data_IF_061042953815
#
_entry.id   IF_061042953815
#
_cell.length_a   1.000
_cell.length_b   1.000
_cell.length_c   1.000
_cell.angle_alpha   90.00
_cell.angle_beta   90.00
_cell.angle_gamma   90.00
#
_symmetry.space_group_name_H-M   'P 1'
#
loop_
_entity.id
_entity.type
_entity.pdbx_description
1 polymer ?
#
# COMPACT_ATOMS: atom_id res chain seq x y z
N UNK A 1 -38.38 9.61 47.27
CA UNK A 1 -36.74 9.32 46.51
C UNK A 1 -36.51 9.58 45.14
N UNK A 2 -35.96 10.23 44.27
CA UNK A 2 -35.72 10.24 42.85
C UNK A 2 -34.75 9.75 42.85
N UNK A 3 -34.40 9.18 41.95
CA UNK A 3 -33.00 8.22 41.75
C UNK A 3 -31.98 9.64 40.98
N UNK A 4 -30.94 9.18 41.11
CA UNK A 4 -29.78 10.53 40.67
C UNK A 4 -29.93 10.27 39.18
N UNK A 5 -30.27 11.42 38.36
CA UNK A 5 -30.73 10.82 36.62
C UNK A 5 -28.50 11.61 36.14
N UNK A 6 -28.42 10.42 35.68
CA UNK A 6 -26.68 10.53 35.11
C UNK A 6 -26.49 11.80 34.26
N UNK A 7 -25.67 12.48 34.39
CA UNK A 7 -25.31 13.81 34.03
C UNK A 7 -25.33 13.16 32.28
N UNK A 8 -24.38 12.36 32.11
CA UNK A 8 -24.41 12.14 30.58
C UNK A 8 -25.39 11.82 29.76
N UNK A 9 -26.87 11.41 30.21
CA UNK A 9 -27.96 10.99 29.68
C UNK A 9 -28.75 12.76 29.89
N UNK A 10 -28.69 13.49 31.06
CA UNK A 10 -29.27 14.80 30.88
C UNK A 10 -28.55 15.86 29.93
N UNK A 11 -27.19 15.72 29.70
CA UNK A 11 -25.89 16.58 28.38
C UNK A 11 -26.85 16.12 27.59
N UNK A 12 -26.56 14.82 27.15
CA UNK A 12 -27.27 14.16 25.44
C UNK A 12 -28.37 14.57 25.39
N UNK A 13 -29.16 14.77 26.52
CA UNK A 13 -30.78 15.16 26.32
C UNK A 13 -30.98 16.79 25.87
N UNK A 14 -29.71 17.38 26.40
CA UNK A 14 -30.10 19.18 26.28
C UNK A 14 -29.30 19.58 24.81
N UNK A 15 -28.56 18.04 24.41
CA UNK A 15 -27.53 18.79 22.89
C UNK A 15 -28.43 18.42 21.78
N UNK A 16 -29.41 16.92 21.92
CA UNK A 16 -29.80 16.87 20.77
C UNK A 16 -30.67 17.61 20.06
N UNK A 17 -32.09 18.45 20.80
CA UNK A 17 -32.94 18.79 20.39
C UNK A 17 -32.19 20.26 19.82
N UNK A 18 -30.92 20.98 19.66
CA UNK A 18 -30.36 21.91 19.26
C UNK A 18 -29.38 21.23 18.03
N UNK A 19 -28.88 19.86 18.12
CA UNK A 19 -28.27 19.49 16.65
C UNK A 19 -29.65 18.87 15.64
N UNK A 20 -30.99 19.03 15.79
CA UNK A 20 -32.25 18.15 15.17
C UNK A 20 -32.88 20.05 14.77
N UNK A 21 -32.50 21.33 15.17
CA UNK A 21 -33.63 22.29 14.74
C UNK A 21 -33.00 22.51 13.09
N UNK A 22 -34.41 23.15 12.58
CA UNK A 22 -34.39 23.19 10.99
C UNK A 22 -33.51 24.36 10.70
N UNK A 23 -32.88 25.23 11.38
CA UNK A 23 -32.36 26.18 11.09
C UNK A 23 -30.32 25.52 10.96
N UNK A 24 -30.61 24.58 11.95
CA UNK A 24 -29.08 24.03 11.81
C UNK A 24 -28.78 22.77 10.68
N UNK A 25 -29.88 22.07 10.46
CA UNK A 25 -29.97 21.69 9.31
C UNK A 25 -29.90 22.54 8.23
N UNK A 26 -30.54 23.45 7.80
CA UNK A 26 -30.20 24.24 6.95
C UNK A 26 -28.85 24.53 6.73
N UNK A 27 -28.42 24.90 7.66
CA UNK A 27 -26.48 25.77 7.60
C UNK A 27 -25.75 24.50 7.28
N UNK A 28 -25.80 23.24 7.89
CA UNK A 28 -25.03 22.10 7.65
C UNK A 28 -24.81 21.71 6.66
N UNK A 29 -26.46 21.33 5.76
CA UNK A 29 -26.11 20.70 4.41
C UNK A 29 -25.55 21.17 3.56
N UNK A 30 -25.66 22.60 3.37
CA UNK A 30 -24.99 23.12 2.16
C UNK A 30 -23.00 22.69 2.06
N UNK A 31 -22.82 22.97 3.89
CA UNK A 31 -21.38 22.60 3.99
C UNK A 31 -21.43 21.12 3.72
N UNK A 32 -21.77 20.04 4.84
CA UNK A 32 -21.51 18.94 3.75
C UNK A 32 -21.25 18.84 2.44
N UNK A 33 -22.40 18.94 1.57
CA UNK A 33 -22.36 18.55 0.16
C UNK A 33 -21.39 19.72 -0.05
N UNK A 34 -21.13 20.49 0.24
CA UNK A 34 -19.45 21.15 -0.12
C UNK A 34 -18.59 20.30 -0.04
N UNK A 35 -18.51 19.49 1.34
CA UNK A 35 -17.31 18.87 1.74
C UNK A 35 -17.11 17.65 0.90
N UNK A 36 -18.60 16.79 0.63
CA UNK A 36 -18.24 15.55 -0.11
C UNK A 36 -18.18 15.83 -1.69
N UNK A 37 -18.93 16.40 -1.98
CA UNK A 37 -18.24 17.44 -3.53
C UNK A 37 -16.29 17.23 -3.68
N UNK A 38 -15.84 18.34 -2.77
CA UNK A 38 -14.65 18.29 -2.61
C UNK A 38 -13.92 17.08 -2.46
N UNK A 39 -14.37 16.05 -1.62
CA UNK A 39 -13.78 14.87 -1.93
C UNK A 39 -13.64 14.25 -2.99
N UNK A 40 -15.14 14.48 -3.35
CA UNK A 40 -15.23 13.29 -4.58
C UNK A 40 -14.73 13.79 -5.64
N UNK A 41 -14.35 15.25 -5.61
CA UNK A 41 -13.10 15.84 -6.79
C UNK A 41 -11.65 15.09 -6.42
N UNK A 42 -10.97 15.43 -5.07
CA UNK A 42 -9.98 14.54 -4.62
C UNK A 42 -9.82 13.63 -5.27
N UNK A 43 -11.02 12.05 -4.73
CA UNK A 43 -10.76 11.28 -5.45
C UNK A 43 -10.54 10.77 -7.06
N UNK A 44 -11.16 11.69 -7.97
CA UNK A 44 -11.39 11.37 -9.14
C UNK A 44 -10.28 11.86 -9.50
N UNK A 45 -9.59 12.78 -9.16
CA UNK A 45 -7.99 13.98 -9.25
C UNK A 45 -6.83 12.56 -9.12
N UNK A 46 -7.06 11.77 -8.51
CA UNK A 46 -6.19 10.55 -8.18
C UNK A 46 -5.73 9.71 -9.38
N UNK A 47 -6.86 9.85 -10.30
CA UNK A 47 -6.96 8.78 -11.34
C UNK A 47 -7.64 7.41 -11.33
N UNK A 48 -7.63 6.77 -12.31
CA UNK A 48 -8.31 4.85 -12.22
C UNK A 48 -7.22 4.30 -11.21
N UNK A 49 -7.96 3.37 -10.63
CA UNK A 49 -7.29 2.50 -9.61
C UNK A 49 -8.22 1.07 -9.91
N UNK A 50 -7.71 0.79 -8.55
CA UNK A 50 -8.32 -1.06 -8.51
C UNK A 50 -10.11 -0.80 -8.14
N UNK A 51 -10.69 0.21 -8.10
CA UNK A 51 -12.27 0.59 -7.66
C UNK A 51 -12.51 1.35 -9.01
N UNK A 52 -14.19 1.55 -9.36
CA UNK A 52 -14.63 1.84 -10.49
C UNK A 52 -14.05 3.43 -10.16
N UNK A 53 -13.41 4.75 -11.25
CA UNK A 53 -13.10 6.07 -10.78
C UNK A 53 -14.75 6.61 -11.58
N UNK A 54 -15.45 6.91 -10.35
CA UNK A 54 -17.27 7.13 -10.61
C UNK A 54 -17.38 7.40 -9.32
N UNK A 55 -18.95 8.35 -9.05
CA UNK A 55 -19.12 8.86 -7.77
C UNK A 55 -19.44 7.15 -7.06
N UNK A 56 -19.82 6.08 -7.54
CA UNK A 56 -19.86 4.94 -6.87
C UNK A 56 -18.73 4.30 -6.28
N UNK A 57 -17.24 4.22 -6.77
CA UNK A 57 -16.34 3.50 -6.42
C UNK A 57 -15.74 4.69 -5.55
N UNK A 58 -16.02 6.07 -5.58
CA UNK A 58 -15.91 7.27 -4.04
C UNK A 58 -16.77 6.54 -3.62
N UNK A 59 -18.03 6.14 -2.88
CA UNK A 59 -18.55 5.75 -1.98
C UNK A 59 -18.10 4.34 -1.50
N UNK A 60 -17.53 3.54 -2.17
CA UNK A 60 -17.52 2.60 -1.95
C UNK A 60 -15.90 2.79 -0.77
N UNK A 61 -15.17 3.44 -1.21
CA UNK A 61 -13.73 3.78 -0.96
C UNK A 61 -14.13 4.97 0.66
N UNK A 62 -15.72 5.50 0.56
CA UNK A 62 -15.17 6.78 1.55
C UNK A 62 -15.97 6.06 2.53
N UNK A 63 -17.21 4.88 2.52
CA UNK A 63 -17.88 4.35 3.30
C UNK A 63 -17.57 2.82 3.78
N UNK A 64 -17.02 2.36 2.72
CA UNK A 64 -16.33 0.98 3.04
C UNK A 64 -14.90 0.75 3.59
N UNK A 65 -14.06 1.56 2.74
CA UNK A 65 -12.58 0.99 2.69
C UNK A 65 -12.11 2.43 3.97
N UNK A 66 -12.20 3.23 3.99
CA UNK A 66 -12.05 4.65 4.75
C UNK A 66 -12.51 4.64 5.94
N UNK A 67 -13.22 3.93 6.45
CA UNK A 67 -13.41 3.75 8.30
C UNK A 67 -12.24 2.48 8.77
N UNK A 68 -11.77 1.95 8.15
CA UNK A 68 -11.03 0.73 8.23
C UNK A 68 -9.60 0.88 7.90
N UNK A 69 -8.86 2.12 7.53
CA UNK A 69 -8.14 2.70 6.94
C UNK A 69 -7.08 3.34 7.81
N UNK A 70 -5.61 2.79 8.18
CA UNK A 70 -4.74 3.34 8.91
C UNK A 70 -4.86 4.79 8.84
N UNK A 71 -4.20 5.55 9.38
CA UNK A 71 -3.96 7.14 9.51
C UNK A 71 -2.56 7.25 9.12
N UNK A 72 -2.81 8.40 8.21
CA UNK A 72 -1.15 8.56 8.19
C UNK A 72 -0.18 8.55 8.87
N UNK A 73 -0.61 8.73 10.29
CA UNK A 73 0.82 8.63 11.39
C UNK A 73 0.81 7.02 11.49
N UNK A 74 -0.25 6.26 11.41
CA UNK A 74 -0.05 4.69 11.89
C UNK A 74 0.37 3.94 10.44
N UNK A 75 0.52 5.11 9.27
CA UNK A 75 0.81 4.61 8.03
C UNK A 75 3.06 4.63 7.83
N UNK A 76 3.01 4.84 9.26
CA UNK A 76 4.67 5.70 9.01
C UNK A 76 5.22 5.42 10.79
N UNK A 77 4.24 4.30 11.30
CA UNK A 77 4.26 4.08 12.20
C UNK A 77 4.43 2.47 12.70
N UNK A 78 5.95 1.65 12.80
CA UNK A 78 6.64 0.50 12.79
C UNK A 78 6.83 -0.08 14.04
N UNK A 79 6.25 0.39 15.20
CA UNK A 79 6.56 -0.69 16.16
C UNK A 79 6.50 -1.66 16.20
N UNK A 80 5.20 -2.48 15.73
CA UNK A 80 4.66 -3.71 15.56
C UNK A 80 5.62 -4.66 14.90
N UNK A 81 6.37 -4.16 13.58
CA UNK A 81 7.58 -4.50 12.94
C UNK A 81 8.68 -5.39 14.25
N UNK A 82 8.98 -6.04 13.34
CA UNK A 82 10.51 -6.98 14.17
C UNK A 82 11.46 -6.09 14.26
N UNK A 83 12.57 -6.23 14.92
CA UNK A 83 13.97 -5.17 15.15
C UNK A 83 14.28 -6.15 14.26
N UNK A 84 14.72 -7.78 14.06
CA UNK A 84 15.67 -8.82 13.33
C UNK A 84 15.06 -9.06 11.98
N UNK A 85 15.98 -10.01 11.35
CA UNK A 85 15.69 -10.67 10.03
C UNK A 85 15.74 -9.75 8.91
N UNK A 86 16.04 -8.31 9.31
CA UNK A 86 16.47 -7.62 7.81
C UNK A 86 17.18 -7.79 6.93
N UNK A 87 17.51 -7.63 5.54
CA UNK A 87 18.09 -8.21 4.72
C UNK A 87 19.45 -6.88 4.68
N UNK A 88 20.78 -7.52 4.69
CA UNK A 88 21.97 -6.44 4.91
C UNK A 88 22.04 -5.35 3.90
N UNK A 89 21.08 -5.09 2.95
CA UNK A 89 21.18 -4.22 1.92
C UNK A 89 19.85 -3.22 2.17
N UNK A 90 19.25 -3.77 3.03
CA UNK A 90 18.19 -2.86 3.37
C UNK A 90 18.78 -1.94 4.26
N UNK A 91 19.23 -2.64 5.55
CA UNK A 91 20.18 -1.83 6.55
C UNK A 91 21.37 -1.18 5.74
N UNK A 92 21.83 -1.23 4.84
CA UNK A 92 23.13 -0.71 4.64
C UNK A 92 22.38 0.73 3.72
N UNK A 93 20.94 0.93 3.14
CA UNK A 93 20.45 2.27 2.42
C UNK A 93 20.56 3.76 2.87
N UNK A 94 21.05 4.18 2.48
CA UNK A 94 21.02 5.42 3.51
C UNK A 94 19.44 6.10 3.53
N UNK A 95 19.75 7.17 4.40
CA UNK A 95 18.37 7.43 4.57
C UNK A 95 18.08 8.55 3.50
N UNK A 96 16.46 8.73 2.73
CA UNK A 96 16.39 9.35 1.85
C UNK A 96 16.19 10.85 2.26
N UNK A 97 16.56 11.47 1.54
CA UNK A 97 17.07 12.74 1.82
C UNK A 97 15.48 13.74 1.47
N UNK A 98 15.41 15.05 2.39
CA UNK A 98 14.21 15.57 2.31
C UNK A 98 13.20 15.17 2.95
N UNK A 99 11.95 15.66 3.13
CA UNK A 99 10.55 15.31 3.70
C UNK A 99 10.29 14.35 2.71
N UNK A 100 9.54 13.46 3.53
CA UNK A 100 8.93 12.39 3.14
C UNK A 100 7.81 12.97 2.08
N UNK A 101 7.57 12.23 1.05
CA UNK A 101 6.49 12.48 0.55
C UNK A 101 5.29 12.64 0.56
N UNK A 102 4.24 13.63 -0.14
CA UNK A 102 2.77 13.25 0.40
C UNK A 102 2.01 12.64 -0.56
N UNK A 103 1.01 11.26 0.35
CA UNK A 103 0.42 10.86 0.01
C UNK A 103 -1.23 10.69 -0.07
N UNK A 104 -1.98 10.36 -1.47
CA UNK A 104 -3.08 10.77 -0.91
C UNK A 104 -3.79 9.24 -1.78
N UNK A 105 -4.92 9.04 -0.90
CA UNK A 105 -6.27 8.49 -1.65
C UNK A 105 -6.06 7.11 -0.34
N UNK A 106 -6.60 6.37 -0.61
CA UNK A 106 -6.91 4.95 -0.21
C UNK A 106 -6.77 3.91 -1.26
N UNK A 107 -7.58 3.70 -2.24
CA UNK A 107 -7.23 3.36 -3.36
C UNK A 107 -8.11 4.26 -4.51
N UNK A 108 -7.86 4.72 -5.73
CA UNK A 108 -6.49 4.40 -5.66
C UNK A 108 -5.58 5.21 -4.68
N UNK A 109 -4.20 4.77 -4.59
CA UNK A 109 -3.44 5.42 -3.74
C UNK A 109 -2.54 6.10 -4.03
N UNK A 110 -1.70 7.10 -4.12
CA UNK A 110 -1.03 8.00 -5.31
C UNK A 110 0.37 8.80 -4.30
N UNK A 111 1.44 9.19 -4.68
CA UNK A 111 2.18 10.19 -4.77
C UNK A 111 1.48 11.37 -5.30
N UNK A 112 1.77 12.30 -4.47
CA UNK A 112 0.67 13.97 -4.78
C UNK A 112 2.10 14.87 -4.40
N UNK A 113 3.13 14.29 -4.29
CA UNK A 113 4.36 15.78 -4.27
C UNK A 113 5.70 14.80 -4.25
N UNK A 114 6.69 15.28 -4.63
CA UNK A 114 8.12 14.80 -5.01
C UNK A 114 8.15 13.33 -5.68
N UNK A 115 7.56 14.27 -7.35
CA UNK A 115 7.23 13.11 -8.19
C UNK A 115 8.63 12.90 -8.62
N UNK A 116 8.65 11.63 -9.29
CA UNK A 116 9.55 11.28 -9.89
C UNK A 116 9.88 11.75 -11.62
N UNK A 117 10.59 12.12 -11.75
CA UNK A 117 10.67 12.91 -13.28
C UNK A 117 10.28 11.52 -14.63
N UNK A 118 10.18 12.00 -15.19
CA UNK A 118 9.44 11.16 -16.47
C UNK A 118 10.37 10.38 -16.97
N UNK A 119 11.56 11.00 -17.14
CA UNK A 119 12.95 10.28 -17.94
C UNK A 119 13.07 8.91 -16.66
N UNK A 120 12.65 8.98 -15.50
CA UNK A 120 12.68 7.59 -14.65
C UNK A 120 11.96 6.66 -15.02
N UNK A 121 10.60 6.81 -15.39
CA UNK A 121 10.04 5.66 -16.35
C UNK A 121 10.32 4.30 -17.43
N UNK A 122 11.68 4.81 -17.90
CA UNK A 122 11.97 3.52 -18.84
C UNK A 122 12.63 2.97 -17.36
N UNK A 123 13.47 3.61 -16.49
CA UNK A 123 14.58 2.62 -15.71
C UNK A 123 13.55 1.98 -14.93
N UNK A 124 12.28 2.03 -14.27
CA UNK A 124 11.19 1.41 -13.85
C UNK A 124 10.84 0.67 -14.82
N UNK A 125 10.40 0.48 -15.84
CA UNK A 125 10.23 -0.05 -16.86
C UNK A 125 11.05 -1.27 -16.77
N UNK A 126 12.54 -0.95 -17.09
CA UNK A 126 13.34 -2.22 -17.37
C UNK A 126 13.93 -2.59 -16.60
N UNK A 127 13.90 -2.32 -14.91
CA UNK A 127 13.84 -3.33 -13.46
C UNK A 127 12.96 -4.17 -13.76
N UNK A 128 11.42 -3.58 -13.80
CA UNK A 128 10.42 -4.90 -13.69
C UNK A 128 10.17 -5.89 -14.94
N UNK A 129 10.85 -5.52 -15.64
CA UNK A 129 10.87 -6.21 -16.78
C UNK A 129 12.14 -7.56 -16.87
N UNK A 130 12.67 -6.57 -16.47
CA UNK A 130 14.87 -7.74 -16.28
C UNK A 130 14.49 -8.06 -14.65
N UNK A 131 13.84 -8.07 -13.73
CA UNK A 131 13.61 -8.79 -13.34
C UNK A 131 12.95 -9.83 -13.33
N UNK A 132 12.08 -10.39 -14.40
CA UNK A 132 11.38 -11.22 -15.38
C UNK A 132 12.46 -12.24 -16.54
N UNK A 133 12.93 -11.43 -16.67
CA UNK A 133 14.13 -11.88 -17.69
C UNK A 133 15.23 -13.04 -16.58
N UNK A 134 15.73 -12.19 -15.62
CA UNK A 134 17.12 -12.81 -15.15
C UNK A 134 16.67 -13.45 -13.86
N UNK A 135 14.94 -13.87 -13.09
CA UNK A 135 14.50 -14.76 -12.76
C UNK A 135 13.43 -15.66 -13.80
N UNK A 136 13.38 -16.57 -14.62
CA UNK A 136 12.04 -16.61 -15.69
C UNK A 136 11.44 -17.66 -14.67
N UNK A 137 12.04 -18.45 -13.74
CA UNK A 137 11.32 -19.73 -12.78
C UNK A 137 10.98 -19.24 -11.84
N UNK A 138 11.25 -18.06 -11.32
CA UNK A 138 10.50 -17.21 -10.05
C UNK A 138 9.44 -16.46 -10.53
N UNK A 139 9.88 -15.91 -11.34
CA UNK A 139 8.60 -14.34 -11.61
C UNK A 139 7.88 -14.44 -13.07
N UNK A 140 6.64 -14.13 -13.11
CA UNK A 140 6.25 -13.40 -14.05
C UNK A 140 5.43 -12.01 -14.32
N UNK A 141 5.16 -11.87 -15.39
CA UNK A 141 4.24 -10.78 -15.06
C UNK A 141 3.05 -10.83 -16.07
N UNK A 142 1.74 -10.06 -14.74
CA UNK A 142 0.52 -10.12 -15.23
C UNK A 142 -0.18 -8.95 -14.74
N UNK A 143 -0.69 -8.60 -15.49
CA UNK A 143 -2.34 -7.47 -14.81
C UNK A 143 -2.21 -7.73 -13.49
N UNK A 144 -1.44 -6.61 -12.76
CA UNK A 144 -2.20 -6.50 -11.08
C UNK A 144 -3.48 -6.51 -10.81
N UNK A 145 -3.46 -7.26 -9.69
CA UNK A 145 -4.89 -7.58 -8.91
C UNK A 145 -5.35 -6.33 -8.25
N UNK A 146 -4.06 -5.36 -7.73
CA UNK A 146 -4.82 -4.49 -6.87
C UNK A 146 -5.05 -3.13 -8.07
N UNK A 147 -4.02 -2.56 -8.76
CA UNK A 147 -4.46 -1.66 -9.08
C UNK A 147 -5.40 -1.83 -11.10
N UNK A 148 -5.29 -3.09 -11.53
CA UNK A 148 -6.21 -3.49 -12.86
C UNK A 148 -6.06 -2.41 -14.15
N UNK A 149 -4.93 -2.18 -14.20
CA UNK A 149 -4.88 -0.65 -14.99
C UNK A 149 -3.25 -1.18 -16.22
N UNK A 150 -2.28 -1.65 -14.56
CA UNK A 150 -1.01 -1.74 -15.31
C UNK A 150 -0.80 -3.02 -14.94
N UNK A 151 0.92 -3.26 -15.39
CA UNK A 151 1.44 -5.00 -15.35
C UNK A 151 2.26 -4.94 -13.54
N UNK A 152 1.64 -5.83 -13.13
CA UNK A 152 2.45 -5.99 -12.06
C UNK A 152 3.54 -7.47 -12.30
N UNK A 153 4.36 -7.22 -11.12
CA UNK A 153 5.46 -8.46 -11.11
C UNK A 153 4.64 -9.41 -9.75
N UNK A 154 4.57 -11.00 -10.73
CA UNK A 154 4.01 -11.67 -9.98
C UNK A 154 5.14 -12.98 -9.37
N UNK A 155 5.11 -14.07 -8.49
CA UNK A 155 5.48 -15.28 -8.55
C UNK A 155 4.81 -15.88 -9.48
N UNK A 156 6.08 -16.57 -9.71
CA UNK A 156 5.54 -17.96 -10.89
C UNK A 156 4.92 -18.68 -10.57
N UNK A 157 3.49 -19.04 -11.53
CA UNK A 157 2.81 -20.22 -10.88
C UNK A 157 2.80 -21.36 -10.32
N UNK A 158 4.31 -21.97 -10.27
CA UNK A 158 4.71 -23.36 -9.95
C UNK A 158 5.21 -23.08 -8.50
N UNK A 159 5.94 -21.87 -8.58
CA UNK A 159 5.75 -21.79 -6.75
C UNK A 159 5.01 -20.86 -5.86
N UNK A 160 3.65 -20.32 -6.43
CA UNK A 160 2.53 -19.88 -5.82
C UNK A 160 1.92 -21.67 -5.32
N UNK A 161 1.91 -22.08 -6.25
CA UNK A 161 1.07 -23.43 -6.08
C UNK A 161 1.85 -23.99 -5.03
N UNK A 162 3.46 -24.35 -4.82
CA UNK A 162 4.45 -24.64 -3.97
C UNK A 162 4.50 -24.37 -2.45
N UNK A 163 3.88 -23.17 -2.40
CA UNK A 163 3.76 -22.47 -0.78
C UNK A 163 2.03 -22.68 -0.60
N UNK A 164 1.45 -22.89 -2.17
CA UNK A 164 -0.22 -23.07 -0.93
C UNK A 164 -0.06 -25.16 -0.89
N UNK A 165 0.80 -25.85 -1.03
CA UNK A 165 0.36 -27.05 -0.78
C UNK A 165 1.60 -27.39 0.13
N UNK A 166 2.10 -26.79 0.43
CA UNK A 166 3.45 -26.92 1.75
C UNK A 166 2.91 -26.64 2.56
N UNK A 167 2.11 -26.08 3.04
CA UNK A 167 1.28 -25.60 4.19
C UNK A 167 0.95 -26.98 5.61
N UNK A 168 1.89 -27.08 6.34
CA UNK A 168 1.51 -28.05 7.66
C UNK A 168 0.19 -27.71 8.03
N UNK A 169 -0.53 -28.87 8.33
CA UNK A 169 -1.72 -28.53 9.27
C UNK A 169 -1.94 -27.20 10.47
N UNK A 170 -0.66 -27.56 10.73
CA UNK A 170 -0.29 -26.38 12.16
C UNK A 170 0.12 -24.99 11.50
N UNK A 171 -0.11 -24.44 11.00
CA UNK A 171 0.06 -23.20 10.01
C UNK A 171 -1.04 -23.31 8.88
N UNK A 172 -2.12 -22.52 8.98
CA UNK A 172 -2.74 -22.16 7.71
C UNK A 172 -2.34 -21.53 6.60
N UNK A 173 -2.76 -21.79 5.87
CA UNK A 173 -2.01 -21.54 4.34
C UNK A 173 -2.57 -20.52 3.94
N UNK A 174 -4.01 -19.31 4.74
CA UNK A 174 -4.06 -17.85 4.66
C UNK A 174 -2.86 -17.34 5.54
N UNK A 175 -2.23 -17.48 6.44
CA UNK A 175 -1.03 -16.84 6.70
C UNK A 175 0.53 -16.04 6.28
N UNK A 176 0.76 -16.93 4.98
CA UNK A 176 1.54 -16.33 4.61
C UNK A 176 1.42 -15.28 3.50
N UNK A 177 2.36 -14.16 3.46
CA UNK A 177 2.24 -12.64 2.81
C UNK A 177 2.26 -13.08 1.12
N UNK A 178 3.01 -14.39 0.32
CA UNK A 178 3.17 -14.81 -1.10
C UNK A 178 1.25 -15.35 -1.56
N UNK A 179 0.84 -15.84 0.04
CA UNK A 179 -0.33 -16.52 -0.46
C UNK A 179 -1.28 -15.59 -0.14
N UNK A 180 -1.39 -14.50 0.81
CA UNK A 180 -2.44 -13.26 0.93
C UNK A 180 -2.34 -12.44 -0.59
N UNK A 181 -1.59 -12.12 -0.91
CA UNK A 181 -1.02 -11.45 -1.79
C UNK A 181 -1.41 -11.82 -3.41
N UNK A 182 -1.77 -13.12 -3.51
CA UNK A 182 -2.02 -13.50 -4.37
C UNK A 182 -1.20 -14.16 -5.11
N UNK A 183 0.16 -14.39 -5.18
CA UNK A 183 1.28 -14.02 -6.05
C UNK A 183 2.20 -12.59 -6.32
N UNK A 184 1.01 -11.76 -6.32
CA UNK A 184 1.22 -10.13 -6.54
C UNK A 184 2.67 -9.75 -5.81
N UNK A 185 3.69 -9.13 -6.42
CA UNK A 185 4.87 -8.78 -5.37
C UNK A 185 4.96 -7.66 -5.39
N UNK A 186 5.04 -6.71 -6.82
CA UNK A 186 4.97 -5.27 -7.20
C UNK A 186 4.33 -4.73 -8.44
N UNK A 187 3.97 -3.29 -8.12
CA UNK A 187 3.50 -2.55 -9.26
C UNK A 187 4.04 -1.26 -9.50
N UNK A 188 4.10 -0.69 -10.41
CA UNK A 188 4.42 1.05 -10.45
C UNK A 188 2.98 1.76 -10.96
N UNK A 189 2.89 2.60 -10.77
CA UNK A 189 1.92 3.48 -10.34
C UNK A 189 2.50 4.34 -11.86
N UNK A 190 1.14 5.13 -12.51
CA UNK A 190 1.47 6.71 -13.34
C UNK A 190 2.03 7.39 -12.94
N UNK A 191 2.17 7.68 -11.69
CA UNK A 191 3.16 8.66 -10.82
C UNK A 191 4.55 8.23 -10.44
N UNK A 192 4.86 6.73 -10.93
CA UNK A 192 5.88 6.49 -10.92
C UNK A 192 6.77 5.78 -9.21
N UNK A 193 5.01 5.86 -8.69
CA UNK A 193 4.94 5.19 -7.15
C UNK A 193 5.38 3.84 -7.38
N UNK A 194 5.50 3.13 -6.24
CA UNK A 194 5.23 1.88 -6.49
C UNK A 194 4.88 1.28 -5.47
N UNK A 195 3.91 -0.01 -5.46
CA UNK A 195 3.54 -0.33 -4.39
C UNK A 195 4.00 -1.86 -4.44
N UNK A 196 4.91 -2.06 -3.12
CA UNK A 196 5.97 -3.42 -3.10
C UNK A 196 5.27 -3.90 -2.04
N UNK A 197 5.53 -5.75 -2.00
CA UNK A 197 5.58 -6.28 -0.59
C UNK A 197 7.46 -6.54 0.12
N UNK A 198 7.40 -6.16 1.07
CA UNK A 198 8.74 -6.59 1.60
C UNK A 198 8.71 -7.38 2.91
N UNK A 199 9.02 -8.06 3.44
CA UNK A 199 9.89 -8.70 4.83
C UNK A 199 9.03 -7.46 5.68
N UNK A 200 8.61 -7.92 7.31
CA UNK A 200 8.18 -6.80 7.96
C UNK A 200 9.80 -6.21 8.59
N UNK A 201 10.82 -6.70 8.96
CA UNK A 201 11.63 -6.09 9.58
C UNK A 201 12.61 -5.41 8.04
N UNK A 202 12.38 -5.71 6.85
CA UNK A 202 12.86 -4.80 5.73
C UNK A 202 12.02 -3.49 5.93
N UNK A 203 10.60 -3.32 5.72
CA UNK A 203 9.69 -2.49 5.37
C UNK A 203 9.68 -2.02 7.15
N UNK A 204 10.16 -2.43 7.69
CA UNK A 204 10.55 -1.17 9.21
C UNK A 204 11.66 -0.32 8.55
N UNK A 205 12.86 -0.59 8.43
CA UNK A 205 13.53 0.03 7.88
C UNK A 205 13.37 0.93 6.91
N UNK A 206 12.75 0.35 5.54
CA UNK A 206 12.26 1.31 4.66
C UNK A 206 11.73 2.52 4.88
N UNK A 207 10.67 1.75 5.79
CA UNK A 207 9.85 3.06 6.29
C UNK A 207 10.78 4.27 6.96
N UNK A 208 11.44 3.95 8.37
CA UNK A 208 12.30 4.43 9.23
C UNK A 208 12.98 5.48 8.60
N UNK A 209 13.96 5.00 7.07
CA UNK A 209 14.57 5.64 6.46
C UNK A 209 13.63 6.36 5.40
N UNK A 210 12.26 6.62 5.65
CA UNK A 210 11.54 7.72 4.67
C UNK A 210 11.76 7.00 3.28
N UNK A 211 11.85 5.97 3.11
CA UNK A 211 11.96 5.59 1.10
C UNK A 211 10.42 4.84 1.37
N UNK A 212 9.47 4.74 1.76
CA UNK A 212 8.03 4.39 1.83
C UNK A 212 7.18 4.32 3.08
N UNK A 213 6.18 3.96 2.87
CA UNK A 213 4.92 4.44 3.94
C UNK A 213 4.51 3.17 3.94
N UNK A 214 3.50 2.72 4.84
CA UNK A 214 2.63 1.28 4.47
C UNK A 214 1.57 1.73 3.94
N UNK A 215 0.76 0.90 2.96
CA UNK A 215 -0.66 0.78 2.12
C UNK A 215 -1.35 1.08 3.24
N UNK A 216 -2.35 2.08 3.13
CA UNK A 216 -3.28 2.38 4.22
C UNK A 216 -3.96 1.07 4.68
N UNK A 217 -4.43 0.43 3.97
CA UNK A 217 -5.08 -1.32 4.06
C UNK A 217 -4.08 -2.00 4.69
N UNK A 218 -2.72 -2.46 4.92
CA UNK A 218 -2.27 -3.26 5.41
C UNK A 218 -2.48 -3.00 6.43
N UNK A 219 -3.47 -3.82 7.29
CA UNK A 219 -3.93 -4.22 8.37
C UNK A 219 -3.11 -5.04 9.29
N UNK A 220 -2.84 -5.85 10.53
CA UNK A 220 -2.20 -6.16 11.01
C UNK A 220 -2.72 -7.62 10.84
N UNK A 221 -1.90 -8.50 10.84
CA UNK A 221 -1.84 -9.90 10.55
C UNK A 221 -2.92 -10.27 11.51
N UNK A 222 -3.84 -11.00 10.72
CA UNK A 222 -5.42 -11.51 11.22
C UNK A 222 -6.45 -10.66 11.44
N UNK A 223 -6.53 -9.85 11.11
CA UNK A 223 -7.73 -9.02 10.93
C UNK A 223 -8.79 -9.54 9.74
N UNK A 224 -9.52 -9.50 10.00
CA UNK A 224 -10.95 -10.00 9.25
C UNK A 224 -10.69 -9.30 7.74
N UNK A 225 -10.78 -8.04 7.74
CA UNK A 225 -10.70 -7.17 6.82
C UNK A 225 -9.25 -7.63 5.89
N UNK A 226 -7.62 -7.44 6.57
CA UNK A 226 -6.71 -7.69 5.73
C UNK A 226 -6.59 -9.05 5.02
N UNK A 227 -7.57 -10.35 5.61
CA UNK A 227 -7.95 -11.44 5.15
C UNK A 227 -9.09 -11.37 3.96
N UNK A 228 -9.98 -10.27 3.74
CA UNK A 228 -10.90 -9.83 2.52
C UNK A 228 -10.56 -9.29 1.54
N UNK A 229 -9.77 -8.32 1.95
CA UNK A 229 -8.66 -7.61 0.97
C UNK A 229 -7.04 -7.94 -0.03
N UNK A 230 -7.05 -9.25 0.70
CA UNK A 230 -5.71 -9.66 0.08
C UNK A 230 -4.87 -9.10 0.26
N UNK A 231 -4.48 -8.27 1.23
CA UNK A 231 -3.55 -7.36 1.38
C UNK A 231 -2.70 -7.64 3.07
N UNK A 232 -1.18 -8.06 2.73
CA UNK A 232 -0.99 -8.51 4.12
C UNK A 232 -0.41 -7.26 4.71
N UNK A 233 0.53 -7.13 5.95
CA UNK A 233 0.76 -6.05 6.82
C UNK A 233 2.01 -5.31 6.46
N UNK A 234 2.50 -5.79 5.29
CA UNK A 234 4.05 -5.49 4.81
C UNK A 234 3.85 -5.03 3.64
N UNK A 235 2.40 -4.61 2.80
CA UNK A 235 2.72 -3.60 1.68
C UNK A 235 2.63 -2.67 2.22
N UNK A 236 3.44 -1.89 0.95
CA UNK A 236 4.18 -0.44 1.13
C UNK A 236 3.89 0.49 -0.13
N UNK A 237 3.88 1.76 -0.22
CA UNK A 237 3.72 2.81 -0.78
C UNK A 237 5.31 3.01 -0.78
N UNK A 238 6.38 2.69 -1.76
CA UNK A 238 7.78 3.12 -2.03
C UNK A 238 7.39 4.40 -2.85
N UNK A 239 8.06 5.50 -2.50
CA UNK A 239 8.07 6.70 -3.68
C UNK A 239 8.53 6.84 -4.70
N UNK A 240 8.43 7.27 -5.92
CA UNK A 240 8.79 7.09 -6.95
C UNK A 240 10.27 7.85 -6.88
N UNK A 241 11.53 7.38 -7.94
CA UNK A 241 12.75 7.92 -7.54
C UNK A 241 12.98 9.20 -8.23
N UNK A 242 13.49 10.45 -7.58
CA UNK A 242 13.75 11.52 -8.35
C UNK A 242 15.51 11.42 -9.19
N UNK A 243 15.97 10.62 -9.24
CA UNK A 243 17.08 10.61 -9.90
C UNK A 243 17.48 9.01 -9.66
N UNK A 244 19.16 8.93 -10.39
CA UNK A 244 19.56 7.26 -10.29
C UNK A 244 20.18 7.07 -8.76
N UNK A 245 20.17 7.69 -8.06
CA UNK A 245 20.69 7.36 -6.86
C UNK A 245 19.73 6.72 -5.88
N UNK A 246 18.55 7.13 -6.28
CA UNK A 246 17.00 6.69 -5.75
C UNK A 246 16.66 5.46 -6.60
N UNK A 247 16.81 5.30 -7.73
CA UNK A 247 16.48 4.20 -8.81
C UNK A 247 17.59 2.93 -7.90
N UNK A 248 19.03 3.26 -7.64
CA UNK A 248 19.90 2.02 -7.07
C UNK A 248 18.88 1.82 -5.68
N UNK A 249 17.98 2.82 -4.92
CA UNK A 249 17.54 1.91 -3.49
C UNK A 249 16.37 1.15 -4.06
N UNK A 250 15.58 1.58 -5.08
CA UNK A 250 14.23 1.24 -5.65
C UNK A 250 14.65 -0.69 -6.09
N UNK A 251 16.20 -0.27 -6.95
CA UNK A 251 16.01 -2.27 -7.58
C UNK A 251 16.47 -2.88 -6.72
N UNK A 252 17.20 -2.41 -5.13
CA UNK A 252 17.40 -3.24 -3.72
C UNK A 252 15.95 -3.48 -3.03
N UNK A 253 15.51 -2.50 -3.03
CA UNK A 253 14.17 -2.62 -1.88
C UNK A 253 13.15 -3.93 -3.18
N UNK A 254 13.52 -3.22 -4.38
CA UNK A 254 12.27 -4.74 -5.29
C UNK A 254 13.19 -6.21 -4.89
N UNK A 255 14.42 -5.94 -5.57
CA UNK A 255 15.07 -7.20 -5.13
C UNK A 255 14.62 -8.21 -3.79
N UNK A 256 14.98 -7.19 -2.24
CA UNK A 256 14.35 -7.83 -1.17
C UNK A 256 13.18 -7.89 -1.15
N UNK A 257 12.12 -7.72 -2.02
CA UNK A 257 10.75 -8.30 -2.32
C UNK A 257 11.27 -9.69 -3.25
N UNK A 258 11.30 -9.23 -3.93
CA UNK A 258 11.55 -10.75 -4.73
C UNK A 258 12.02 -11.92 -3.73
N UNK A 259 13.64 -11.69 -2.94
CA UNK A 259 13.66 -13.04 -2.04
C UNK A 259 12.30 -13.38 -0.83
N UNK A 260 12.02 -12.30 -0.34
CA UNK A 260 10.80 -12.29 0.54
C UNK A 260 9.67 -13.34 0.15
N UNK A 261 9.26 -12.68 -1.04
CA UNK A 261 7.90 -13.54 -1.54
C UNK A 261 8.16 -14.54 -2.20
N UNK A 262 9.84 -14.90 -2.48
CA UNK A 262 9.66 -16.19 -3.53
C UNK A 262 10.15 -17.35 -2.39
N UNK A 263 11.22 -16.92 -1.08
CA UNK A 263 11.52 -17.28 -0.12
C UNK A 263 13.08 -17.99 -0.56
N UNK A 264 13.85 -17.07 -1.61
CA UNK A 264 15.22 -17.19 -2.15
C UNK A 264 15.80 -16.30 -2.11
N UNK A 265 17.10 -16.59 -1.33
CA UNK A 265 18.40 -15.49 -0.99
C UNK A 265 18.88 -15.44 -1.97
N UNK A 266 19.46 -16.26 -3.51
CA UNK A 266 20.04 -16.30 -4.58
C UNK A 266 19.56 -15.33 -5.23
N UNK A 267 18.51 -14.27 -5.11
CA UNK A 267 18.22 -13.33 -6.47
C UNK A 267 19.50 -12.22 -6.84
N UNK A 268 19.80 -12.31 -7.39
CA UNK A 268 21.18 -11.34 -7.78
C UNK A 268 20.31 -10.31 -8.24
N UNK A 269 21.48 -8.92 -8.44
CA UNK A 269 21.11 -7.78 -8.77
C UNK A 269 20.73 -7.70 -9.87
N UNK A 270 19.37 -6.78 -9.95
CA UNK A 270 18.29 -6.40 -10.95
C UNK A 270 18.94 -5.37 -11.97
N UNK A 271 19.32 -5.38 -13.22
CA UNK A 271 19.54 -4.48 -14.29
C UNK A 271 18.31 -3.28 -14.18
N UNK A 272 18.90 -2.58 -14.49
CA UNK A 272 17.50 -1.78 -14.53
C UNK A 272 17.74 -0.32 -15.61
N UNK A 273 19.36 -0.05 -15.85
CA UNK A 273 19.60 1.39 -16.89
C UNK A 273 19.46 0.62 -18.05
N UNK A 274 19.53 -0.59 -18.69
CA UNK A 274 18.82 -1.00 -19.87
C UNK A 274 17.82 -2.18 -20.09
N UNK A 275 17.05 -2.09 -20.75
CA UNK A 275 16.41 -3.20 -21.37
C UNK A 275 17.34 -4.69 -21.64
N UNK A 276 16.91 -5.60 -21.02
CA UNK A 276 17.69 -6.79 -21.34
C UNK A 276 16.57 -7.80 -22.23
N UNK A 277 17.53 -8.30 -23.19
CA UNK A 277 16.59 -9.22 -24.42
C UNK A 277 16.75 -10.87 -23.52
N UNK A 278 15.00 -11.59 -23.98
CA UNK A 278 14.95 -12.54 -23.09
C UNK A 278 15.47 -14.01 -23.63
#
# INVERSE_FOLDING_TARGET
>A
MSQPTNPLTTLLARITPHLLNRSTLTLATPLLLWAAYRDYRAYIALGPGGVPHNALGWLLVTLGLRPFALSKASATWTGDYPDNGSHAEIRNLPERKGERAELGGIVPHRQLSQHAPEKMREFIENLFANAVTQNPSLLTTKLSLYERNNPALFLHPQILSSLTSSSSPSSSPSSCTPVIARGEIAHHHTDLSIHLYLSPADAKLAIQKRWAERHRLSLPKGSFLANRLHLADSYLMVYGPRDEEEMEVLAELLRCGVRFMTGREDVGVIEWRRKLEA
#
